data_IF_760052002665
#
_entry.id   IF_760052002665
#
_cell.length_a   1.000
_cell.length_b   1.000
_cell.length_c   1.000
_cell.angle_alpha   90.00
_cell.angle_beta   90.00
_cell.angle_gamma   90.00
#
_symmetry.space_group_name_H-M   'P 1'
#
loop_
_entity.id
_entity.type
_entity.pdbx_description
1 polymer ?
#
# COMPACT_ATOMS: atom_id res chain seq x y z
N UNK A 1 -3.61 -7.10 -4.24
CA UNK A 1 -4.32 -6.01 -3.02
C UNK A 1 -3.12 -6.14 -1.89
N UNK A 2 -2.27 -5.38 -1.76
CA UNK A 2 -1.31 -5.00 -0.60
C UNK A 2 -2.02 -4.32 1.15
N UNK A 3 -1.99 -4.78 1.91
CA UNK A 3 -2.54 -5.14 3.16
C UNK A 3 -1.50 -3.88 3.67
N UNK A 4 -1.32 -2.71 4.07
CA UNK A 4 -0.29 -1.71 4.90
C UNK A 4 -0.48 -1.36 6.52
N UNK A 5 0.61 -2.41 7.41
CA UNK A 5 0.61 -2.51 8.24
C UNK A 5 1.95 -1.41 9.02
N UNK A 6 1.43 -0.50 10.02
CA UNK A 6 2.55 0.11 10.28
C UNK A 6 3.53 -0.18 10.90
N UNK A 7 4.83 0.46 10.64
CA UNK A 7 6.34 -0.25 11.30
C UNK A 7 6.60 -1.96 10.30
N UNK A 8 6.12 -2.26 9.47
CA UNK A 8 5.93 -3.78 8.88
C UNK A 8 6.39 -3.18 7.33
N UNK A 9 5.51 -2.92 6.46
CA UNK A 9 5.51 -2.43 5.16
C UNK A 9 4.97 -1.48 4.95
N UNK A 10 4.92 -0.16 5.56
CA UNK A 10 4.67 1.33 5.44
C UNK A 10 5.64 2.31 5.39
N UNK A 11 6.81 1.80 4.59
CA UNK A 11 7.77 2.68 4.82
C UNK A 11 7.72 3.26 3.18
N UNK A 12 8.17 4.10 2.84
CA UNK A 12 8.34 4.67 1.26
C UNK A 12 9.03 3.93 0.52
N UNK A 13 10.48 3.39 0.78
CA UNK A 13 11.10 3.12 0.36
C UNK A 13 10.28 1.32 -0.10
N UNK A 14 9.99 0.64 0.82
CA UNK A 14 9.49 -0.51 0.52
C UNK A 14 8.40 -0.66 -0.66
N UNK A 15 7.71 0.13 -0.18
CA UNK A 15 6.03 0.72 -1.13
C UNK A 15 6.78 1.14 -2.76
N UNK A 16 7.95 1.91 -3.22
CA UNK A 16 8.60 2.19 -4.18
C UNK A 16 9.01 0.81 -5.00
N UNK A 17 9.46 0.25 -3.35
CA UNK A 17 10.31 -1.32 -4.57
C UNK A 17 9.43 -2.19 -5.12
N UNK A 18 8.24 -2.19 -4.42
CA UNK A 18 7.00 -3.14 -4.54
C UNK A 18 6.08 -2.53 -5.82
N UNK A 19 5.97 -1.40 -5.93
CA UNK A 19 5.50 -0.46 -7.13
C UNK A 19 6.50 -0.45 -8.21
N UNK A 20 7.75 -0.61 -8.05
CA UNK A 20 8.62 -0.79 -9.30
C UNK A 20 8.92 -2.00 -9.64
N UNK A 21 9.45 -3.21 -8.82
CA UNK A 21 8.70 -4.32 -9.84
C UNK A 21 7.26 -4.89 -10.13
N UNK A 22 6.25 -4.18 -9.78
CA UNK A 22 5.39 -4.70 -10.08
C UNK A 22 5.05 -3.71 -11.51
N UNK A 23 5.35 -2.22 -11.86
CA UNK A 23 5.46 -1.80 -12.83
C UNK A 23 6.02 -2.21 -13.92
N UNK A 24 7.31 -3.14 -13.55
CA UNK A 24 8.51 -3.92 -14.50
C UNK A 24 7.18 -4.58 -15.55
N UNK A 25 6.91 -5.48 -14.37
CA UNK A 25 5.62 -6.40 -15.10
C UNK A 25 5.00 -5.91 -15.78
N UNK A 26 4.11 -5.16 -15.78
CA UNK A 26 3.39 -4.39 -16.67
C UNK A 26 2.56 -2.85 -15.83
N UNK A 27 2.27 -2.13 -16.37
CA UNK A 27 1.53 -0.57 -15.85
C UNK A 27 0.22 -0.61 -15.75
N UNK A 28 -0.31 -1.71 -16.50
CA UNK A 28 -2.21 -2.46 -16.44
C UNK A 28 -2.10 -2.77 -15.51
N UNK A 29 -1.29 -3.70 -14.44
CA UNK A 29 -2.07 -4.53 -13.20
C UNK A 29 -2.38 -3.54 -12.49
N UNK A 30 -3.60 -3.93 -11.96
CA UNK A 30 -4.21 -3.46 -10.72
C UNK A 30 -3.49 -3.22 -10.21
N UNK A 31 -3.20 -2.04 -8.40
CA UNK A 31 -2.84 -2.40 -7.34
C UNK A 31 -3.91 -1.62 -6.39
N UNK A 32 -3.74 -2.40 -5.33
CA UNK A 32 -5.52 -2.25 -4.41
C UNK A 32 -4.63 -2.36 -2.84
N UNK A 33 -4.43 -0.77 -1.98
CA UNK A 33 -4.15 -0.70 -0.95
C UNK A 33 -5.18 -0.86 0.44
N UNK A 34 -5.00 -1.51 1.04
CA UNK A 34 -5.89 -1.98 2.72
C UNK A 34 -5.12 -1.80 3.68
N UNK A 35 -6.44 -0.93 4.78
CA UNK A 35 -6.29 -0.56 5.77
C UNK A 35 -6.05 -1.89 6.68
N UNK A 36 -5.29 -1.56 7.51
CA UNK A 36 -4.75 -2.83 8.69
C UNK A 36 -5.33 -1.79 9.98
N UNK A 37 -6.24 -2.89 10.71
CA UNK A 37 -6.88 -2.70 11.78
C UNK A 37 -6.21 -3.68 12.93
N UNK A 38 -6.34 -3.21 14.42
CA UNK A 38 -5.84 -4.51 15.19
C UNK A 38 -6.87 -5.36 15.25
N UNK A 39 -6.17 -6.79 15.36
CA UNK A 39 -6.94 -7.97 14.85
C UNK A 39 -6.21 -9.34 15.99
N UNK A 40 -6.51 -9.85 16.61
CA UNK A 40 -6.22 -11.56 17.01
C UNK A 40 -4.76 -10.83 17.70
N UNK A 41 -4.08 -11.55 17.53
CA UNK A 41 -2.65 -11.23 18.17
C UNK A 41 -1.82 -10.31 17.82
N UNK A 42 -2.37 -9.14 16.96
CA UNK A 42 -1.50 -8.54 16.88
C UNK A 42 -1.87 -7.46 17.94
N UNK A 43 -0.88 -6.53 18.02
CA UNK A 43 -1.26 -5.25 18.80
C UNK A 43 -0.86 -4.00 18.07
N UNK A 44 -0.42 -3.99 17.49
CA UNK A 44 0.21 -2.60 16.58
C UNK A 44 -1.17 -1.92 16.07
N UNK A 45 -1.10 -0.67 16.34
CA UNK A 45 -2.21 0.30 15.98
C UNK A 45 -3.00 0.41 14.70
N UNK A 46 -4.22 0.91 14.44
CA UNK A 46 -4.66 1.00 12.94
C UNK A 46 -3.59 1.79 12.22
N UNK A 47 -3.94 1.35 10.68
CA UNK A 47 -2.91 1.95 9.95
C UNK A 47 -3.24 3.30 9.50
N UNK A 48 -2.76 4.79 9.76
CA UNK A 48 -3.06 5.96 9.62
C UNK A 48 -3.69 5.97 8.39
N UNK A 49 -4.67 6.50 7.93
CA UNK A 49 -5.29 6.76 6.66
C UNK A 49 -4.44 7.41 5.53
N UNK A 50 -3.62 8.76 6.31
CA UNK A 50 -2.73 9.33 5.45
C UNK A 50 -1.49 8.46 4.49
N UNK A 51 -1.38 7.64 5.13
CA UNK A 51 -0.02 6.21 4.77
C UNK A 51 -0.42 5.77 3.24
N UNK A 52 -1.97 5.50 3.63
CA UNK A 52 -2.56 5.04 2.51
C UNK A 52 -2.75 6.00 1.24
N UNK A 53 -2.91 7.03 1.11
CA UNK A 53 -3.11 8.37 0.28
C UNK A 53 -1.86 8.01 0.08
N UNK A 54 -0.59 8.23 1.00
CA UNK A 54 0.61 8.73 0.20
C UNK A 54 1.30 7.01 -0.48
N UNK A 55 0.91 5.92 -0.01
CA UNK A 55 1.68 4.52 -0.76
C UNK A 55 0.75 5.04 -2.10
N UNK A 56 -0.81 5.38 -2.56
CA UNK A 56 -1.54 5.27 -3.67
C UNK A 56 -0.54 6.75 -4.37
N UNK A 57 -0.27 7.48 -3.85
CA UNK A 57 0.32 8.64 -4.31
C UNK A 57 1.42 8.37 -5.01
N UNK A 58 2.62 7.39 -4.93
CA UNK A 58 3.59 6.80 -4.77
C UNK A 58 3.40 6.14 -5.67
N UNK A 59 2.69 5.21 -5.82
CA UNK A 59 1.66 4.36 -6.77
C UNK A 59 1.64 4.52 -8.13
N UNK A 60 0.65 5.75 -8.28
CA UNK A 60 -0.13 5.96 -9.56
C UNK A 60 1.12 6.86 -10.08
N UNK A 61 2.09 7.04 -9.94
CA UNK A 61 3.31 7.65 -10.57
C UNK A 61 3.71 6.58 -11.51
N UNK A 62 3.81 5.35 -11.59
CA UNK A 62 4.11 4.00 -11.97
C UNK A 62 3.13 2.80 -12.37
N UNK A 63 1.94 3.14 -11.91
CA UNK A 63 0.62 2.02 -12.42
C UNK A 63 -0.17 2.85 -13.09
N UNK A 64 -1.02 2.62 -13.88
CA UNK A 64 -2.41 3.24 -14.13
C UNK A 64 -3.55 2.71 -13.74
N UNK A 65 -3.60 2.03 -12.55
CA UNK A 65 -5.24 1.49 -11.85
C UNK A 65 -4.77 1.41 -10.05
N UNK A 66 -4.61 2.35 -9.46
CA UNK A 66 -4.26 2.27 -8.08
C UNK A 66 -5.08 3.22 -7.26
N UNK A 67 -5.66 2.05 -6.16
CA UNK A 67 -6.88 2.05 -5.61
C UNK A 67 -6.56 1.69 -3.71
N UNK A 68 -7.47 2.80 -3.46
CA UNK A 68 -7.62 2.60 -1.66
C UNK A 68 -8.96 2.16 -1.19
N UNK A 69 -9.34 1.29 -0.62
CA UNK A 69 -10.11 0.52 -0.09
C UNK A 69 -10.53 0.24 1.39
N UNK A 70 -11.04 -0.30 1.94
CA UNK A 70 -11.36 -0.54 3.55
C UNK A 70 -10.76 0.72 4.43
N UNK A 71 -11.25 1.93 4.31
CA UNK A 71 -11.10 2.76 4.90
C UNK A 71 -11.24 2.91 6.76
#
# INVERSE_FOLDING_TARGET
TNLIIPGLNDSEQEINEMVDWISSLSKDIPLHFSRYFPCYKMNISATPIFILYKARDIAQKKLKYVYVGKI
#
